data_IF_416627761337
#
_entry.id   IF_416627761337
#
_cell.length_a   1.000
_cell.length_b   1.000
_cell.length_c   1.000
_cell.angle_alpha   90.00
_cell.angle_beta   90.00
_cell.angle_gamma   90.00
#
_symmetry.space_group_name_H-M   'P 1'
#
loop_
_entity.id
_entity.type
_entity.pdbx_description
1 polymer ?
#
# COMPACT_ATOMS: atom_id res chain seq x y z
N UNK A 1 -0.77 -31.58 6.42
CA UNK A 1 -1.69 -29.90 5.71
C UNK A 1 -2.11 -30.49 4.27
N UNK A 2 -3.29 -30.58 3.84
CA UNK A 2 -3.99 -30.49 2.77
C UNK A 2 -3.91 -29.42 1.82
N UNK A 3 -3.01 -29.54 0.71
CA UNK A 3 -2.98 -27.84 -0.78
C UNK A 3 -3.98 -27.57 0.01
N UNK A 4 -5.55 -28.71 -0.19
CA UNK A 4 -6.31 -27.73 -0.39
C UNK A 4 -6.71 -26.32 0.64
N UNK A 5 -6.49 -26.55 1.99
CA UNK A 5 -6.19 -25.79 2.59
C UNK A 5 -5.83 -24.27 2.24
N UNK A 6 -4.38 -24.58 1.90
CA UNK A 6 -3.58 -23.44 0.97
C UNK A 6 -4.60 -23.26 0.02
N UNK A 7 -5.21 -23.32 -0.87
CA UNK A 7 -6.30 -22.80 -1.54
C UNK A 7 -7.00 -22.32 -1.50
N UNK A 8 -7.90 -22.52 -0.54
CA UNK A 8 -9.00 -21.85 0.01
C UNK A 8 -8.43 -20.54 1.15
N UNK A 9 -7.85 -20.17 1.44
CA UNK A 9 -7.20 -19.13 2.10
C UNK A 9 -7.21 -17.85 1.89
N UNK A 10 -6.55 -17.79 0.50
CA UNK A 10 -6.78 -17.02 -0.48
C UNK A 10 -8.21 -16.06 -0.88
N UNK A 11 -9.14 -17.22 -0.62
CA UNK A 11 -10.46 -16.64 -1.10
C UNK A 11 -11.37 -15.87 0.25
N UNK A 12 -11.05 -17.25 1.43
CA UNK A 12 -11.47 -16.84 2.74
C UNK A 12 -11.02 -15.98 3.49
N UNK A 13 -9.73 -15.22 3.11
CA UNK A 13 -9.29 -13.88 4.23
C UNK A 13 -10.36 -12.82 3.53
N UNK A 14 -9.89 -12.65 2.16
CA UNK A 14 -10.85 -11.55 2.00
C UNK A 14 -12.57 -11.30 2.10
N UNK A 15 -12.97 -12.42 2.30
CA UNK A 15 -14.45 -12.73 2.67
C UNK A 15 -14.52 -12.08 3.93
N UNK A 16 -13.31 -12.86 5.32
CA UNK A 16 -13.50 -12.16 6.74
C UNK A 16 -13.00 -10.49 6.60
N UNK A 17 -11.92 -10.18 5.70
CA UNK A 17 -11.96 -9.11 5.75
C UNK A 17 -12.87 -8.04 5.55
N UNK A 18 -13.96 -8.41 4.64
CA UNK A 18 -15.30 -7.70 4.23
C UNK A 18 -16.09 -7.56 5.68
N UNK A 19 -16.45 -8.73 5.99
CA UNK A 19 -17.30 -8.43 6.94
C UNK A 19 -16.55 -8.55 8.07
N UNK A 20 -15.48 -8.70 8.67
CA UNK A 20 -15.15 -7.93 9.87
C UNK A 20 -15.19 -6.20 9.74
N UNK A 21 -14.85 -5.57 8.51
CA UNK A 21 -14.69 -4.58 8.31
C UNK A 21 -15.95 -3.94 8.55
N UNK A 22 -17.25 -4.47 8.33
CA UNK A 22 -18.62 -4.50 8.38
C UNK A 22 -19.21 -4.49 9.66
N UNK A 23 -18.39 -5.53 10.32
CA UNK A 23 -19.01 -5.21 12.03
C UNK A 23 -18.33 -4.17 12.63
N UNK A 24 -17.10 -3.86 12.26
CA UNK A 24 -16.35 -2.73 13.01
C UNK A 24 -17.60 -1.33 12.82
N UNK A 25 -18.36 -1.40 11.83
CA UNK A 25 -19.27 0.04 11.76
C UNK A 25 -20.61 -0.48 12.43
N UNK A 26 -20.82 -1.46 12.80
CA UNK A 26 -22.28 -1.98 13.47
C UNK A 26 -21.66 -2.05 15.07
N UNK A 27 -20.22 -2.81 15.43
CA UNK A 27 -20.18 -2.97 16.95
C UNK A 27 -18.84 -2.38 17.65
N UNK A 28 -18.87 -0.92 17.59
CA UNK A 28 -17.90 -0.08 17.35
C UNK A 28 -17.17 -0.63 19.16
N UNK A 29 -17.72 -1.17 20.02
CA UNK A 29 -16.70 -1.17 21.34
C UNK A 29 -15.99 -2.42 20.66
N UNK A 30 -16.18 -3.58 19.89
CA UNK A 30 -15.08 -4.61 19.61
C UNK A 30 -14.89 -4.72 18.34
N UNK A 31 -14.46 -3.38 17.35
CA UNK A 31 -13.03 -3.23 16.57
C UNK A 31 -12.23 -3.41 16.77
N UNK A 32 -11.11 -3.52 18.17
CA UNK A 32 -10.09 -4.16 17.87
C UNK A 32 -9.61 -5.69 18.09
N UNK A 33 -10.83 -6.21 18.16
CA UNK A 33 -10.87 -7.92 17.94
C UNK A 33 -11.22 -8.27 16.57
N UNK A 34 -12.32 -7.85 15.98
CA UNK A 34 -12.49 -7.72 14.85
C UNK A 34 -10.91 -7.34 13.54
N UNK A 35 -10.52 -6.26 14.33
CA UNK A 35 -9.19 -6.03 13.46
C UNK A 35 -8.19 -6.75 14.35
N UNK A 36 -7.97 -7.64 15.22
CA UNK A 36 -6.88 -8.62 15.45
C UNK A 36 -7.10 -9.64 14.97
N UNK A 37 -8.65 -10.28 14.51
CA UNK A 37 -8.46 -11.31 13.63
C UNK A 37 -8.40 -11.22 12.29
N UNK A 38 -8.55 -10.09 11.91
CA UNK A 38 -7.82 -10.20 10.37
C UNK A 38 -6.74 -10.29 10.19
N UNK A 39 -5.96 -9.36 11.00
CA UNK A 39 -4.33 -9.52 10.94
C UNK A 39 -4.01 -10.55 11.40
N UNK A 40 -4.10 -12.07 12.48
CA UNK A 40 -4.02 -13.05 12.54
C UNK A 40 -4.20 -13.81 11.65
N UNK A 41 -5.60 -13.98 10.76
CA UNK A 41 -5.60 -15.17 10.33
C UNK A 41 -5.23 -14.67 8.94
N UNK A 42 -4.69 -13.31 7.80
CA UNK A 42 -3.55 -13.03 7.47
C UNK A 42 -2.54 -13.90 7.56
N UNK A 43 -1.41 -13.11 8.72
CA UNK A 43 -0.44 -13.89 9.54
C UNK A 43 -0.48 -15.42 9.30
N UNK A 44 -1.60 -16.09 9.74
CA UNK A 44 -1.89 -18.05 9.98
C UNK A 44 -1.53 -18.03 8.02
N UNK A 45 -1.77 -17.67 7.53
CA UNK A 45 -1.75 -18.23 6.10
C UNK A 45 0.11 -17.63 5.50
N UNK A 46 0.39 -17.03 5.86
CA UNK A 46 2.05 -16.62 5.55
C UNK A 46 2.71 -17.54 6.12
N UNK A 47 2.42 -17.60 7.25
CA UNK A 47 2.98 -18.61 8.69
C UNK A 47 2.97 -20.31 7.56
N UNK A 48 2.09 -20.69 7.53
CA UNK A 48 1.34 -22.11 6.56
C UNK A 48 2.30 -21.99 5.55
N UNK A 49 2.55 -20.67 4.35
CA UNK A 49 3.31 -20.58 3.55
C UNK A 49 4.85 -20.83 3.42
N UNK A 50 5.57 -20.18 4.80
CA UNK A 50 6.58 -20.13 5.33
C UNK A 50 7.35 -21.36 5.60
N UNK A 51 6.12 -22.26 6.18
CA UNK A 51 6.55 -24.10 6.74
C UNK A 51 6.72 -24.62 5.33
N UNK A 52 6.00 -24.51 3.97
CA UNK A 52 5.70 -25.24 3.49
C UNK A 52 6.93 -24.97 2.57
N UNK A 53 7.18 -23.69 2.41
CA UNK A 53 8.37 -23.28 1.02
C UNK A 53 9.22 -22.96 1.56
N UNK A 54 9.83 -22.49 3.18
CA UNK A 54 10.49 -21.92 3.57
C UNK A 54 11.33 -21.01 2.87
N UNK A 55 10.92 -20.26 2.21
CA UNK A 55 11.35 -18.84 1.39
C UNK A 55 11.39 -17.82 2.35
N UNK A 56 12.26 -16.75 2.54
CA UNK A 56 12.73 -15.91 3.39
C UNK A 56 11.39 -14.64 2.60
N UNK A 57 11.45 -14.46 1.40
CA UNK A 57 10.43 -13.57 0.42
C UNK A 57 8.85 -13.88 0.87
N UNK A 58 9.18 -14.80 1.55
CA UNK A 58 7.38 -15.06 2.26
C UNK A 58 7.02 -13.74 3.29
N UNK A 59 8.37 -13.64 4.32
CA UNK A 59 7.74 -12.67 5.34
C UNK A 59 8.06 -11.10 4.70
N UNK A 60 7.92 -11.05 3.93
CA UNK A 60 8.23 -9.60 3.29
C UNK A 60 6.82 -9.34 2.59
N UNK A 61 6.26 -10.35 1.88
CA UNK A 61 4.79 -10.36 1.47
C UNK A 61 4.13 -10.35 2.31
N UNK A 62 4.12 -11.24 3.61
CA UNK A 62 3.21 -11.06 4.85
C UNK A 62 3.09 -9.92 5.50
N UNK A 63 4.36 -8.65 5.44
CA UNK A 63 4.44 -7.70 5.81
C UNK A 63 3.60 -6.55 4.92
N UNK A 64 3.84 -6.54 3.87
CA UNK A 64 2.91 -6.04 2.98
C UNK A 64 1.57 -6.36 2.65
N UNK A 65 1.09 -8.22 3.16
CA UNK A 65 -0.72 -7.90 3.08
C UNK A 65 -0.93 -7.45 4.71
N UNK A 66 0.05 -7.26 5.71
CA UNK A 66 -0.59 -6.51 6.72
C UNK A 66 -0.98 -5.28 6.73
N UNK A 67 0.17 -4.09 6.03
CA UNK A 67 0.24 -3.09 5.63
C UNK A 67 -1.12 -3.01 4.60
N UNK A 68 -1.55 -4.15 3.59
CA UNK A 68 -2.78 -3.74 2.72
C UNK A 68 -4.09 -3.75 3.66
N UNK A 69 -4.35 -4.59 5.00
CA UNK A 69 -5.10 -4.75 5.04
C UNK A 69 -5.72 -3.59 6.25
N UNK A 70 -4.31 -2.40 7.12
CA UNK A 70 -4.05 -1.54 7.84
C UNK A 70 -4.92 -0.58 6.88
N UNK A 71 -4.18 -0.43 5.56
CA UNK A 71 -4.74 0.66 4.79
C UNK A 71 -5.86 0.69 4.45
N UNK A 72 -6.44 0.25 4.13
CA UNK A 72 -7.92 -0.06 3.76
C UNK A 72 -9.11 0.03 5.43
N UNK A 73 -8.38 -0.56 6.01
CA UNK A 73 -9.67 -0.13 7.36
C UNK A 73 -9.00 1.29 7.90
N UNK A 74 -7.86 1.80 7.80
CA UNK A 74 -7.91 3.07 8.27
C UNK A 74 -8.57 3.70 7.40
N UNK A 75 -8.41 3.92 6.22
CA UNK A 75 -9.13 4.84 5.00
C UNK A 75 -10.54 4.35 5.20
N UNK A 76 -11.07 3.44 5.51
CA UNK A 76 -12.84 3.07 5.48
C UNK A 76 -13.20 3.98 6.82
N UNK A 77 -12.73 4.04 7.79
CA UNK A 77 -12.89 4.79 9.24
C UNK A 77 -13.26 6.57 8.74
N UNK A 78 -12.51 6.87 7.72
CA UNK A 78 -12.21 8.26 7.47
C UNK A 78 -13.46 8.88 6.30
N UNK A 79 -14.16 7.64 5.89
CA UNK A 79 -15.06 7.63 4.96
C UNK A 79 -16.64 7.98 5.79
N UNK A 80 -17.24 9.11 5.47
CA UNK A 80 -18.90 9.16 6.50
C UNK A 80 -19.42 8.48 5.74
N UNK A 81 -19.35 8.61 4.44
CA UNK A 81 -21.15 8.01 3.46
C UNK A 81 -20.92 6.62 3.55
N UNK A 82 -21.96 6.27 4.30
CA UNK A 82 -22.11 4.57 4.51
C UNK A 82 -22.47 4.05 2.99
N UNK A 83 -22.48 4.57 1.71
CA UNK A 83 -22.95 4.18 0.39
C UNK A 83 -21.51 4.17 0.02
N UNK A 84 -20.79 4.74 -0.03
CA UNK A 84 -19.22 4.82 -0.51
C UNK A 84 -18.31 4.12 0.77
N UNK A 85 -18.20 3.85 1.72
CA UNK A 85 -17.91 2.85 2.71
C UNK A 85 -18.53 1.71 2.32
N UNK A 86 -19.63 1.19 1.89
CA UNK A 86 -19.78 -0.09 1.26
C UNK A 86 -18.64 -0.32 0.31
N UNK A 87 -18.83 0.21 -0.83
CA UNK A 87 -18.66 0.31 -2.07
C UNK A 87 -16.79 0.12 -2.21
N UNK A 88 -16.06 0.97 -1.23
CA UNK A 88 -14.90 0.94 -0.82
C UNK A 88 -14.15 -0.56 -0.01
N UNK A 89 -15.32 -1.41 0.97
CA UNK A 89 -14.64 -2.47 1.63
C UNK A 89 -14.82 -3.47 0.25
N UNK A 90 -15.45 -3.08 -0.39
CA UNK A 90 -16.08 -4.36 -1.24
C UNK A 90 -14.69 -4.07 -2.78
N UNK A 91 -14.51 -3.06 -2.80
CA UNK A 91 -13.41 -3.12 -4.12
C UNK A 91 -12.29 -3.40 -3.42
N UNK A 92 -12.11 -2.90 -2.18
CA UNK A 92 -10.85 -3.45 -1.21
C UNK A 92 -10.30 -4.64 -1.16
N UNK A 93 -11.52 -5.16 -0.61
CA UNK A 93 -11.34 -7.08 -0.43
C UNK A 93 -11.13 -7.55 -1.51
N UNK A 94 -11.79 -7.32 -2.77
CA UNK A 94 -11.35 -7.62 -4.13
C UNK A 94 -10.13 -7.63 -4.26
N UNK A 95 -9.69 -6.26 -4.28
CA UNK A 95 -7.93 -6.05 -4.58
C UNK A 95 -7.16 -6.29 -3.64
N UNK A 96 -7.57 -7.35 -2.33
CA UNK A 96 -6.59 -7.90 -1.02
C UNK A 96 -6.71 -9.43 -1.71
N UNK A 97 -8.50 -9.72 -1.76
CA UNK A 97 -8.01 -11.02 -3.13
C UNK A 97 -7.17 -11.39 -4.03
N UNK A 98 -7.03 -10.27 -4.85
CA UNK A 98 -6.36 -10.00 -6.24
C UNK A 98 -4.52 -10.34 -5.52
N UNK A 99 -4.28 -9.44 -4.80
CA UNK A 99 -2.80 -10.14 -3.80
C UNK A 99 -2.96 -11.31 -3.58
N UNK A 100 -3.73 -11.80 -2.85
CA UNK A 100 -3.53 -13.06 -1.86
C UNK A 100 -3.52 -14.37 -3.14
N UNK A 101 -3.93 -14.14 -4.38
CA UNK A 101 -4.13 -15.00 -5.23
C UNK A 101 -2.89 -14.96 -6.04
N UNK A 102 -2.46 -14.17 -6.31
CA UNK A 102 -1.27 -14.12 -7.30
C UNK A 102 0.32 -14.03 -6.11
N UNK A 103 -0.25 -13.96 -4.82
CA UNK A 103 0.90 -14.51 -4.17
C UNK A 103 0.93 -16.30 -3.78
N UNK A 104 -0.22 -16.75 -4.23
CA UNK A 104 -0.47 -18.29 -3.99
C UNK A 104 0.45 -18.59 -5.64
N UNK A 105 -0.11 -17.92 -6.57
CA UNK A 105 0.38 -18.42 -8.08
C UNK A 105 1.96 -18.67 -8.12
N UNK A 106 2.26 -17.48 -7.45
CA UNK A 106 3.89 -17.44 -7.53
C UNK A 106 4.91 -18.10 -6.43
N UNK A 107 4.05 -19.16 -5.46
CA UNK A 107 4.86 -20.41 -4.97
C UNK A 107 4.44 -21.65 -5.59
N UNK A 108 3.13 -21.87 -6.45
CA UNK A 108 2.05 -23.13 -6.54
C UNK A 108 2.21 -23.28 -8.13
N UNK A 109 2.21 -22.45 -8.51
CA UNK A 109 1.69 -21.90 -10.43
C UNK A 109 2.95 -21.62 -10.69
N UNK A 110 3.58 -22.21 -11.67
CA UNK A 110 4.61 -21.84 -12.17
C UNK A 110 4.01 -21.22 -13.73
N UNK A 111 3.05 -21.29 -14.12
CA UNK A 111 2.21 -21.13 -15.18
C UNK A 111 1.99 -19.67 -15.48
N UNK A 112 2.87 -18.97 -16.30
CA UNK A 112 3.16 -17.63 -17.12
C UNK A 112 1.62 -17.16 -17.37
N UNK A 113 0.56 -17.46 -17.51
CA UNK A 113 -0.26 -17.10 -18.01
C UNK A 113 -1.31 -16.39 -16.70
N UNK A 114 -1.09 -15.97 -15.54
CA UNK A 114 -1.75 -15.90 -14.60
C UNK A 114 -1.72 -13.69 -14.92
N UNK A 115 -2.36 -13.23 -15.66
CA UNK A 115 -2.73 -11.85 -16.06
C UNK A 115 -2.47 -10.77 -14.80
N UNK A 116 -2.25 -11.41 -13.48
CA UNK A 116 -2.03 -10.72 -12.73
C UNK A 116 -0.52 -11.11 -12.24
N UNK A 117 0.14 -10.51 -12.64
CA UNK A 117 1.66 -10.85 -12.19
C UNK A 117 1.09 -10.05 -11.25
N UNK A 118 2.27 -10.90 -9.11
CA UNK A 118 2.63 -10.06 -8.38
C UNK A 118 3.66 -8.89 -8.81
N UNK A 119 4.55 -8.97 -9.45
CA UNK A 119 5.12 -7.88 -9.22
C UNK A 119 4.55 -5.96 -10.11
N UNK A 120 3.31 -6.64 -10.64
CA UNK A 120 2.85 -5.73 -11.14
C UNK A 120 1.49 -5.15 -10.23
N UNK A 121 0.70 -6.27 -9.27
CA UNK A 121 0.00 -6.26 -8.36
C UNK A 121 0.82 -5.32 -6.91
N UNK A 122 2.23 -5.02 -7.08
CA UNK A 122 2.76 -4.61 -5.96
C UNK A 122 2.94 -3.60 -6.22
N UNK A 123 3.51 -3.31 -7.49
CA UNK A 123 3.91 -2.02 -7.96
C UNK A 123 2.30 -1.11 -8.13
N UNK A 124 1.36 -1.07 -8.68
CA UNK A 124 0.03 -0.41 -8.36
C UNK A 124 -0.39 -0.18 -7.16
N UNK A 125 -0.53 -1.64 -6.23
CA UNK A 125 -1.27 -1.61 -5.17
C UNK A 125 -0.66 -0.73 -4.50
N UNK A 126 0.86 -0.62 -4.37
CA UNK A 126 1.09 -0.07 -3.62
C UNK A 126 1.28 1.94 -3.50
N UNK A 127 0.92 2.09 -4.69
CA UNK A 127 0.31 3.76 -4.89
C UNK A 127 -1.02 3.65 -4.06
N UNK A 128 -2.28 2.79 -3.85
CA UNK A 128 -3.00 2.81 -3.93
C UNK A 128 -3.05 2.81 -2.05
N UNK A 129 -2.36 2.13 -1.54
CA UNK A 129 -2.04 1.85 -0.27
C UNK A 129 -1.26 3.28 0.62
N UNK A 130 -0.79 3.54 -0.08
CA UNK A 130 0.28 4.98 -0.27
C UNK A 130 -0.88 5.98 0.11
N UNK A 131 -1.77 6.28 -1.36
CA UNK A 131 -2.86 6.80 -1.27
C UNK A 131 -3.86 7.21 0.44
N UNK A 132 -4.53 5.88 0.30
CA UNK A 132 -5.49 5.51 1.28
C UNK A 132 -4.60 5.84 2.98
N UNK A 133 -3.36 4.91 3.36
CA UNK A 133 -2.33 5.82 4.50
C UNK A 133 -2.31 6.37 4.98
N UNK A 134 -1.89 7.33 3.95
CA UNK A 134 -1.05 8.65 4.26
C UNK A 134 -2.70 9.90 4.20
N UNK A 135 -3.71 9.52 3.61
CA UNK A 135 -4.77 10.24 3.54
C UNK A 135 -5.46 10.20 5.04
N UNK A 136 -5.67 8.45 5.35
CA UNK A 136 -6.12 8.07 7.16
C UNK A 136 -5.42 8.54 8.36
N UNK A 137 -4.26 8.45 8.28
CA UNK A 137 -2.85 9.02 9.14
C UNK A 137 -3.28 10.52 9.30
N UNK A 138 -3.04 11.08 7.76
CA UNK A 138 -3.27 12.75 8.13
C UNK A 138 -4.45 13.07 8.81
N UNK A 139 -5.45 12.78 8.30
CA UNK A 139 -6.82 13.04 8.72
C UNK A 139 -6.65 12.28 10.74
N UNK A 140 -6.30 11.13 10.86
CA UNK A 140 -6.25 11.24 12.27
C UNK A 140 -5.14 12.02 13.07
N UNK A 141 -4.48 12.42 12.53
CA UNK A 141 -3.38 12.89 13.37
C UNK A 141 -3.98 14.13 13.94
N UNK A 142 -4.86 14.40 13.28
CA UNK A 142 -6.03 15.25 14.06
C UNK A 142 -6.87 15.08 15.79
N UNK A 143 -7.42 14.27 15.15
CA UNK A 143 -8.18 13.12 16.41
C UNK A 143 -7.06 12.52 17.27
N UNK A 144 -6.14 11.93 16.74
CA UNK A 144 -5.24 11.37 18.22
C UNK A 144 -4.12 12.16 18.55
N UNK A 145 -4.33 13.44 18.48
CA UNK A 145 -3.22 14.31 18.40
C UNK A 145 -1.75 14.32 18.34
N UNK A 146 -1.53 13.69 17.30
CA UNK A 146 -0.39 13.18 16.80
C UNK A 146 0.91 14.87 16.19
N UNK A 147 1.89 14.55 17.29
CA UNK A 147 2.68 15.69 16.88
C UNK A 147 3.21 15.36 15.24
N UNK A 148 3.40 16.08 14.87
CA UNK A 148 3.84 16.41 13.20
C UNK A 148 5.56 15.53 12.99
N UNK A 149 6.17 15.36 13.84
CA UNK A 149 7.57 14.13 14.11
C UNK A 149 6.78 12.74 13.94
N UNK A 150 6.17 12.67 14.94
CA UNK A 150 5.48 11.14 14.70
C UNK A 150 4.63 10.90 13.70
N UNK A 151 4.18 11.29 13.02
CA UNK A 151 3.58 11.26 12.11
C UNK A 151 4.80 10.47 11.02
N UNK A 152 5.35 12.04 10.78
CA UNK A 152 6.66 11.50 9.91
C UNK A 152 7.43 10.73 9.99
N UNK A 153 8.12 10.50 11.34
CA UNK A 153 8.48 8.77 11.83
C UNK A 153 7.54 7.61 11.19
N UNK A 154 6.51 7.59 11.45
CA UNK A 154 5.49 6.75 10.95
C UNK A 154 5.24 5.71 9.16
N UNK A 155 5.49 7.20 8.63
CA UNK A 155 5.22 7.66 6.89
C UNK A 155 6.90 6.74 6.21
N UNK A 156 7.68 7.39 7.23
CA UNK A 156 8.72 7.12 6.99
C UNK A 156 9.13 5.53 6.43
N UNK A 157 8.99 5.18 7.93
CA UNK A 157 9.63 3.55 8.13
C UNK A 157 8.52 2.68 6.95
N UNK A 158 7.06 3.20 7.03
CA UNK A 158 5.65 2.76 5.49
C UNK A 158 6.58 2.87 4.39
N UNK A 159 6.57 4.20 4.27
CA UNK A 159 7.47 4.02 2.41
C UNK A 159 8.42 3.67 2.19
N UNK A 160 9.01 3.16 3.22
CA UNK A 160 10.86 3.10 3.02
C UNK A 160 10.72 1.05 2.79
N UNK A 161 9.80 0.80 3.88
CA UNK A 161 8.88 -0.69 3.62
C UNK A 161 8.92 -1.06 2.29
N UNK A 162 8.14 0.02 1.59
CA UNK A 162 6.95 -0.38 0.60
C UNK A 162 8.03 -0.31 -0.81
N UNK A 163 8.83 0.85 -0.68
CA UNK A 163 9.62 1.12 -1.96
C UNK A 163 10.87 0.13 -1.34
N UNK A 164 11.27 -0.33 -0.53
CA UNK A 164 12.07 -1.83 -0.71
C UNK A 164 12.20 -3.01 -1.28
N UNK A 165 10.59 -3.10 -1.04
CA UNK A 165 9.40 -4.34 -2.01
C UNK A 165 9.48 -4.18 -2.79
N UNK A 166 8.76 -3.46 -3.50
CA UNK A 166 8.70 -3.28 -4.71
C UNK A 166 10.28 -3.19 -5.52
N UNK A 167 11.14 -2.98 -5.02
CA UNK A 167 12.71 -2.54 -5.76
C UNK A 167 13.37 -4.02 -5.93
N UNK A 168 13.31 -4.75 -4.36
CA UNK A 168 13.67 -6.16 -4.54
C UNK A 168 13.00 -7.20 -5.28
N UNK A 169 11.27 -6.99 -5.48
CA UNK A 169 10.28 -7.81 -6.61
C UNK A 169 10.95 -7.22 -7.45
N UNK A 170 11.50 -6.02 -8.02
CA UNK A 170 11.81 -6.11 -9.49
C UNK A 170 13.16 -6.34 -9.56
N UNK A 171 14.02 -7.81 -8.89
CA UNK A 171 15.17 -8.37 -9.61
C UNK A 171 15.93 -7.90 -9.13
N UNK A 172 16.06 -6.16 -8.51
CA UNK A 172 17.35 -5.58 -7.61
C UNK A 172 18.11 -6.08 -6.34
N UNK A 173 19.42 -5.78 -6.58
CA UNK A 173 20.18 -6.30 -5.02
C UNK A 173 19.97 -5.87 -4.04
N UNK A 174 19.52 -6.19 -3.22
CA UNK A 174 19.14 -5.75 -1.62
C UNK A 174 20.08 -4.62 -1.10
N UNK A 175 21.28 -4.54 -1.68
CA UNK A 175 22.08 -3.28 -1.22
C UNK A 175 20.86 -1.77 -1.69
N UNK A 176 20.78 -2.17 -3.66
CA UNK A 176 20.44 -1.33 -4.20
C UNK A 176 18.93 -1.10 -3.72
N UNK A 177 18.30 -1.94 -3.18
CA UNK A 177 16.64 -1.76 -3.07
C UNK A 177 16.95 -0.91 -1.56
N UNK A 178 18.01 -1.07 -0.32
CA UNK A 178 17.98 -0.60 0.67
C UNK A 178 18.54 0.97 0.41
N UNK A 179 19.31 1.47 -0.43
CA UNK A 179 20.01 2.88 -0.65
C UNK A 179 18.57 3.29 -1.29
N UNK A 180 18.43 3.02 -2.29
CA UNK A 180 17.14 4.25 -3.16
C UNK A 180 15.79 4.43 -2.38
N UNK A 181 15.76 2.95 -1.69
CA UNK A 181 14.29 2.67 -0.39
C UNK A 181 14.61 3.52 0.60
N UNK A 182 16.13 4.14 0.99
CA UNK A 182 15.97 5.47 2.21
C UNK A 182 16.03 6.51 1.36
N UNK A 183 16.53 6.53 0.42
CA UNK A 183 16.55 7.95 -0.21
C UNK A 183 15.23 8.59 -0.56
N UNK A 184 14.46 7.07 -1.74
CA UNK A 184 13.25 7.73 -2.04
C UNK A 184 12.03 7.92 -0.62
N UNK A 185 12.13 7.46 0.22
CA UNK A 185 11.32 7.22 1.69
C UNK A 185 11.53 9.03 1.97
N UNK A 186 12.82 9.58 2.16
CA UNK A 186 13.02 10.80 2.87
C UNK A 186 12.74 11.63 1.68
N UNK A 187 12.66 11.78 0.56
CA UNK A 187 12.00 13.04 -0.35
C UNK A 187 10.67 12.62 -0.49
N UNK A 188 9.94 11.56 0.09
CA UNK A 188 8.49 11.71 0.26
C UNK A 188 7.73 12.55 1.30
N UNK A 189 9.05 12.03 2.95
CA UNK A 189 8.66 12.83 3.80
C UNK A 189 8.70 13.93 3.74
N UNK A 190 10.14 14.48 3.21
CA UNK A 190 9.73 16.22 3.02
C UNK A 190 8.89 16.66 2.10
N UNK A 191 8.37 15.77 1.02
CA UNK A 191 7.35 16.32 0.04
C UNK A 191 6.02 16.48 1.04
N UNK A 192 5.55 15.49 2.12
CA UNK A 192 4.70 15.39 2.55
C UNK A 192 4.83 16.47 4.04
N UNK A 193 6.10 16.63 4.46
CA UNK A 193 6.13 17.35 5.49
C UNK A 193 5.83 19.18 4.38
N UNK A 194 5.89 19.28 3.46
CA UNK A 194 5.94 20.54 2.96
C UNK A 194 4.19 20.43 2.08
N UNK A 195 3.72 19.67 1.95
CA UNK A 195 2.24 19.46 1.84
C UNK A 195 1.62 20.21 2.84
N UNK A 196 1.98 19.08 4.07
CA UNK A 196 1.16 19.38 4.98
C UNK A 196 0.99 21.06 5.54
N UNK A 197 1.76 21.92 5.31
CA UNK A 197 1.81 23.22 5.59
C UNK A 197 0.49 24.03 4.66
N UNK A 198 0.29 23.34 3.76
CA UNK A 198 -0.58 23.79 2.70
C UNK A 198 -2.01 23.68 3.30
N UNK A 199 -2.94 24.85 3.07
CA UNK A 199 -4.53 24.93 3.43
C UNK A 199 -5.33 23.80 2.76
N UNK A 200 -4.77 22.41 2.56
CA UNK A 200 -5.67 21.73 1.58
C UNK A 200 -5.94 20.85 1.90
N UNK A 201 -6.77 19.66 2.01
CA UNK A 201 -8.05 18.93 2.26
C UNK A 201 -6.57 17.93 2.16
N UNK A 202 -6.76 16.80 3.26
CA UNK A 202 -6.09 15.38 3.55
C UNK A 202 -5.90 14.54 2.01
N UNK A 203 -7.34 14.47 1.35
CA UNK A 203 -7.21 13.94 0.01
C UNK A 203 -6.14 14.62 -1.05
N UNK A 204 -5.83 15.67 -1.25
CA UNK A 204 -5.22 16.44 -1.71
C UNK A 204 -3.63 16.63 -1.37
N UNK A 205 -3.15 16.03 -0.33
CA UNK A 205 -2.33 15.96 0.43
C UNK A 205 -1.77 14.43 -0.03
N UNK A 206 -2.82 13.39 0.09
CA UNK A 206 -2.55 12.03 -0.28
C UNK A 206 -2.08 11.73 -1.63
N UNK A 207 -3.25 12.22 -2.59
CA UNK A 207 -2.77 12.27 -3.84
C UNK A 207 -1.44 12.48 -4.47
N UNK A 208 -1.35 13.92 -4.14
CA UNK A 208 0.11 14.39 -4.15
C UNK A 208 1.34 13.48 -3.72
N UNK A 209 1.33 12.85 -2.55
CA UNK A 209 2.24 12.12 -1.78
C UNK A 209 2.18 10.78 -3.43
N UNK A 210 1.18 9.78 -3.38
CA UNK A 210 0.89 8.64 -4.26
C UNK A 210 1.36 9.25 -5.89
N UNK A 211 1.54 10.37 -6.17
CA UNK A 211 1.82 10.73 -7.42
C UNK A 211 3.90 11.09 -7.30
N UNK A 212 3.88 11.48 -6.29
CA UNK A 212 5.10 11.82 -5.96
C UNK A 212 5.88 9.89 -5.68
N UNK A 213 5.28 9.33 -5.05
CA UNK A 213 5.82 7.51 -4.95
C UNK A 213 5.84 7.12 -6.33
N UNK A 214 4.95 7.42 -7.13
CA UNK A 214 5.04 6.90 -8.57
C UNK A 214 5.74 6.96 -9.53
N UNK A 215 6.35 8.53 -9.06
CA UNK A 215 7.26 9.42 -10.17
C UNK A 215 8.78 8.55 -9.49
N UNK A 216 8.77 8.26 -8.28
CA UNK A 216 10.05 8.00 -7.53
C UNK A 216 10.44 6.55 -7.37
N UNK A 217 9.42 5.66 -7.74
CA UNK A 217 9.62 4.46 -8.28
C UNK A 217 9.79 4.17 -9.79
N UNK A 218 9.26 4.96 -10.76
CA UNK A 218 9.74 4.87 -11.97
C UNK A 218 10.79 5.49 -12.25
N UNK A 219 11.31 6.60 -11.90
CA UNK A 219 12.46 6.89 -12.28
C UNK A 219 13.92 6.10 -11.60
N UNK A 220 13.54 5.21 -10.38
CA UNK A 220 14.44 4.77 -9.65
C UNK A 220 14.64 3.34 -10.72
N UNK A 221 13.71 2.64 -11.23
CA UNK A 221 13.70 1.75 -12.15
C UNK A 221 14.20 1.59 -13.06
N UNK A 222 14.09 2.54 -13.63
CA UNK A 222 14.68 3.35 -15.01
C UNK A 222 16.14 3.39 -14.82
N UNK A 223 16.49 4.43 -13.61
CA UNK A 223 18.07 4.28 -13.30
C UNK A 223 18.70 2.82 -13.57
N UNK A 224 18.13 2.38 -12.50
CA UNK A 224 18.70 0.80 -12.23
C UNK A 224 18.95 -0.24 -12.96
N UNK A 225 17.66 0.00 -14.18
CA UNK A 225 18.16 -0.60 -15.47
C UNK A 225 18.53 0.14 -16.63
N UNK A 226 19.52 1.08 -16.51
CA UNK A 226 20.68 2.10 -17.49
C UNK A 226 19.54 2.49 -18.27
N UNK A 227 18.13 2.92 -18.17
CA UNK A 227 17.29 2.82 -19.27
C UNK A 227 17.17 4.51 -19.06
N UNK A 228 17.19 5.15 -17.69
CA UNK A 228 17.39 6.85 -17.74
C UNK A 228 17.88 7.64 -18.86
N UNK A 229 17.23 8.25 -19.43
CA UNK A 229 17.94 8.88 -20.19
C UNK A 229 17.40 10.13 -20.26
N UNK A 230 17.61 11.42 -20.29
CA UNK A 230 17.50 12.77 -20.05
C UNK A 230 16.09 13.39 -20.80
N UNK A 231 15.63 12.98 -22.11
CA UNK A 231 14.55 12.67 -22.87
C UNK A 231 13.64 11.90 -21.94
N UNK A 232 13.64 10.97 -21.42
CA UNK A 232 12.44 10.04 -20.57
C UNK A 232 12.18 11.17 -19.01
N UNK A 233 13.62 11.28 -18.43
CA UNK A 233 13.16 11.50 -17.01
C UNK A 233 12.79 13.24 -17.43
N UNK A 234 12.69 13.95 -18.40
CA UNK A 234 12.05 15.43 -18.46
C UNK A 234 10.55 14.97 -18.99
N UNK A 235 10.09 13.98 -19.59
CA UNK A 235 8.57 13.75 -20.04
C UNK A 235 7.72 12.77 -18.69
N UNK A 236 8.74 11.96 -17.66
CA UNK A 236 8.20 11.47 -16.39
C UNK A 236 7.74 12.68 -15.53
N UNK A 237 8.53 13.27 -15.41
CA UNK A 237 8.55 14.95 -14.82
C UNK A 237 7.69 15.69 -15.21
N UNK A 238 7.45 16.07 -16.50
CA UNK A 238 6.49 17.24 -17.24
C UNK A 238 4.92 16.49 -16.72
N UNK A 239 5.19 15.52 -16.77
CA UNK A 239 3.76 14.43 -16.72
C UNK A 239 3.18 14.62 -15.08
N UNK A 240 4.07 13.89 -14.67
CA UNK A 240 3.91 14.22 -12.70
C UNK A 240 3.38 15.73 -12.53
N UNK A 241 4.35 16.82 -12.91
CA UNK A 241 3.80 18.31 -13.42
C UNK A 241 2.20 18.61 -13.19
N UNK A 242 2.17 18.28 -14.32
CA UNK A 242 0.56 18.17 -15.08
C UNK A 242 -0.25 17.93 -14.22
N UNK A 243 -0.44 16.56 -13.83
CA UNK A 243 -1.12 15.79 -12.92
C UNK A 243 -1.32 16.30 -11.50
N UNK A 244 0.25 16.93 -10.97
CA UNK A 244 -0.04 17.98 -9.73
C UNK A 244 -0.82 19.04 -10.13
N UNK A 245 -0.74 19.36 -10.65
CA UNK A 245 -1.04 21.04 -11.01
C UNK A 245 -2.47 20.71 -11.25
N UNK A 246 -3.11 19.58 -11.55
CA UNK A 246 -4.53 19.58 -11.68
C UNK A 246 -4.75 19.07 -10.44
N UNK A 247 -4.48 18.53 -9.95
CA UNK A 247 -4.72 18.23 -8.58
C UNK A 247 -4.91 19.48 -7.45
N UNK A 248 -3.59 20.45 -7.38
CA UNK A 248 -3.85 21.99 -6.58
C UNK A 248 -4.90 22.32 -7.28
N UNK A 249 -4.93 22.59 -8.71
CA UNK A 249 -5.88 23.38 -9.27
C UNK A 249 -7.59 22.36 -8.91
N UNK A 250 -7.65 22.15 -8.83
CA UNK A 250 -9.11 21.23 -8.38
C UNK A 250 -9.77 20.94 -6.95
N UNK A 251 -8.32 21.48 -6.33
CA UNK A 251 -8.46 21.64 -4.87
C UNK A 251 -9.08 22.40 -4.29
N UNK A 252 -10.01 21.89 -3.20
CA UNK A 252 -10.57 23.34 -2.57
C UNK A 252 -9.53 23.47 -1.16
N UNK A 253 -9.45 24.82 -1.34
CA UNK A 253 -8.62 25.69 -0.39
C UNK A 253 -9.61 25.98 1.14
N UNK A 254 -9.13 25.45 2.02
CA UNK A 254 -9.99 25.60 3.46
C UNK A 254 -9.29 26.55 3.96
#
# INVERSE_FOLDING_TARGET
MSFLLLRLLPYLIPVLFFVATKLVFYYNDFWPWFFGLILAVSLLYFVLLKYKNRDKRVILLAFFALIYAISGLAYSLVLENPVVINIFILAWSMFYWLYLEAVFHDFYETDKTFVFNLMNITLYGNILIIFFLTAALTNFSIFLNLTFWQLLLILIVVYYCLLYLVLLRQGKSPYQSRLYGAINSLVLVELLGALIFLPSSFYVIAASIALGYYLLVSLSLLSLNNQLNRKIFFRYLSFSILILAAILLTAAWI
#
